data_IF_823013804174
#
_entry.id   IF_823013804174
#
_cell.length_a   1.000
_cell.length_b   1.000
_cell.length_c   1.000
_cell.angle_alpha   90.00
_cell.angle_beta   90.00
_cell.angle_gamma   90.00
#
_symmetry.space_group_name_H-M   'P 1'
#
loop_
_entity.id
_entity.type
_entity.pdbx_description
1 polymer ?
#
# COMPACT_ATOMS: atom_id res chain seq x y z
N UNK A 1 -18.71 -58.37 -1.45
CA UNK A 1 -17.97 -57.66 -2.56
C UNK A 1 -18.41 -56.19 -2.82
N UNK A 2 -18.08 -54.99 -1.98
CA UNK A 2 -18.83 -53.80 -1.91
C UNK A 2 -18.78 -52.88 -3.13
N UNK A 3 -19.39 -51.74 -2.88
CA UNK A 3 -19.41 -50.75 -3.88
C UNK A 3 -18.36 -49.87 -5.13
N UNK A 4 -17.89 -50.32 -5.84
CA UNK A 4 -17.01 -49.65 -6.70
C UNK A 4 -17.52 -48.63 -7.50
N UNK A 5 -18.29 -47.78 -7.12
CA UNK A 5 -19.10 -46.80 -8.30
C UNK A 5 -19.62 -45.68 -7.55
N UNK A 6 -19.50 -45.31 -6.00
CA UNK A 6 -19.58 -44.23 -5.38
C UNK A 6 -18.49 -43.55 -5.17
N UNK A 7 -17.39 -44.23 -5.45
CA UNK A 7 -15.87 -43.88 -5.14
C UNK A 7 -15.11 -43.14 -6.12
N UNK A 8 -15.57 -42.47 -7.10
CA UNK A 8 -14.91 -41.61 -8.32
C UNK A 8 -15.07 -40.84 -8.63
N UNK A 9 -16.60 -40.09 -7.91
CA UNK A 9 -16.99 -38.69 -7.65
C UNK A 9 -16.65 -37.69 -6.43
N UNK A 10 -16.69 -38.69 -5.58
CA UNK A 10 -16.18 -38.40 -4.05
C UNK A 10 -14.67 -37.80 -3.80
N UNK A 11 -14.31 -38.84 -5.04
CA UNK A 11 -12.57 -38.31 -4.99
C UNK A 11 -12.03 -37.31 -5.40
N UNK A 12 -12.78 -36.92 -6.47
CA UNK A 12 -12.39 -35.74 -7.05
C UNK A 12 -12.23 -34.14 -6.52
N UNK A 13 -13.83 -34.55 -5.83
CA UNK A 13 -14.06 -33.59 -4.44
C UNK A 13 -13.21 -32.87 -3.88
N UNK A 14 -12.93 -34.16 -3.17
CA UNK A 14 -11.64 -34.32 -2.22
C UNK A 14 -10.16 -33.86 -2.45
N UNK A 15 -10.18 -34.24 -3.72
CA UNK A 15 -8.48 -33.77 -4.22
C UNK A 15 -8.46 -32.18 -4.70
N UNK A 16 -9.66 -31.61 -4.80
CA UNK A 16 -9.86 -30.53 -5.44
C UNK A 16 -9.60 -29.34 -4.33
N UNK A 17 -10.14 -30.08 -2.95
CA UNK A 17 -10.33 -29.34 -1.41
C UNK A 17 -8.69 -29.61 -1.19
N UNK A 18 -8.67 -31.36 -1.28
CA UNK A 18 -6.94 -31.26 -0.80
C UNK A 18 -5.98 -29.96 -1.24
N UNK A 19 -6.36 -29.71 -2.77
CA UNK A 19 -5.34 -28.91 -3.70
C UNK A 19 -5.21 -27.64 -3.57
N UNK A 20 -6.66 -27.50 -3.05
CA UNK A 20 -7.35 -25.53 -2.21
C UNK A 20 -6.59 -25.35 -0.78
N UNK A 21 -6.68 -26.17 -0.41
CA UNK A 21 -5.90 -26.31 1.27
C UNK A 21 -4.27 -26.61 1.09
N UNK A 22 -3.68 -26.86 0.38
CA UNK A 22 -2.49 -27.26 -0.18
C UNK A 22 -1.90 -26.05 -0.40
N UNK A 23 -2.55 -25.70 -1.40
CA UNK A 23 -2.23 -24.12 -1.94
C UNK A 23 -2.33 -22.97 -0.70
N UNK A 24 -3.42 -22.85 -0.19
CA UNK A 24 -3.54 -22.01 1.40
C UNK A 24 -2.65 -22.39 1.98
N UNK A 25 -1.93 -23.66 1.80
CA UNK A 25 -0.73 -23.61 3.08
C UNK A 25 0.17 -23.38 2.60
N UNK A 26 0.79 -23.63 1.44
CA UNK A 26 2.01 -23.15 0.66
C UNK A 26 1.82 -21.90 0.75
N UNK A 27 0.57 -20.56 0.75
CA UNK A 27 0.58 -19.21 1.10
C UNK A 27 1.11 -18.95 2.47
N UNK A 28 0.87 -19.52 3.33
CA UNK A 28 1.12 -19.87 4.80
C UNK A 28 2.93 -19.79 5.15
N UNK A 29 3.42 -20.68 4.06
CA UNK A 29 4.59 -20.91 4.41
C UNK A 29 5.56 -19.85 3.46
N UNK A 30 4.88 -19.07 2.59
CA UNK A 30 5.18 -18.09 1.79
C UNK A 30 5.55 -16.88 2.29
N UNK A 31 4.54 -16.31 3.26
CA UNK A 31 4.48 -15.81 4.23
C UNK A 31 5.60 -15.61 4.97
N UNK A 32 6.43 -16.59 5.56
CA UNK A 32 7.38 -16.99 6.70
C UNK A 32 8.93 -17.24 5.73
N UNK A 33 9.13 -16.97 4.04
CA UNK A 33 9.87 -17.32 3.31
C UNK A 33 10.84 -15.53 3.12
N UNK A 34 10.52 -14.53 3.68
CA UNK A 34 10.45 -12.89 3.48
C UNK A 34 9.90 -12.42 1.69
N UNK A 35 8.65 -13.23 1.31
CA UNK A 35 8.39 -12.33 0.36
C UNK A 35 7.12 -11.63 0.76
N UNK A 36 7.01 -10.32 0.52
CA UNK A 36 6.03 -9.60 1.09
C UNK A 36 4.67 -9.55 0.37
N UNK A 37 3.96 -10.51 0.62
CA UNK A 37 2.42 -10.82 0.62
C UNK A 37 1.65 -9.92 1.08
N UNK A 38 0.87 -9.27 0.18
CA UNK A 38 -0.14 -8.68 0.20
C UNK A 38 -1.51 -8.74 0.54
N UNK A 39 -2.20 -8.97 1.61
CA UNK A 39 -3.54 -9.26 1.70
C UNK A 39 -4.74 -8.24 2.08
N UNK A 40 -5.74 -8.68 1.71
CA UNK A 40 -7.34 -7.89 2.07
C UNK A 40 -8.33 -8.33 2.15
N UNK A 41 -8.73 -8.13 3.42
CA UNK A 41 -10.27 -8.91 3.31
C UNK A 41 -11.28 -8.39 2.57
N UNK A 42 -12.05 -9.49 1.66
CA UNK A 42 -13.06 -9.34 1.08
C UNK A 42 -13.98 -8.32 1.65
N UNK A 43 -14.44 -8.53 2.83
CA UNK A 43 -15.51 -7.27 4.02
C UNK A 43 -14.74 -5.75 3.21
N UNK A 44 -13.86 -5.75 3.08
CA UNK A 44 -13.48 -4.58 2.62
C UNK A 44 -13.54 -3.85 0.89
N UNK A 45 -14.02 -4.30 0.57
CA UNK A 45 -14.37 -4.52 -0.85
C UNK A 45 -15.74 -3.96 -0.80
N UNK A 46 -16.78 -4.10 0.21
CA UNK A 46 -17.44 -3.34 0.60
C UNK A 46 -17.61 -1.68 0.48
N UNK A 47 -16.45 -1.43 1.51
CA UNK A 47 -16.45 0.05 1.26
C UNK A 47 -15.66 1.13 0.79
N UNK A 48 -15.40 0.06 -0.72
CA UNK A 48 -15.07 0.72 -2.06
C UNK A 48 -16.21 1.14 -2.88
N UNK A 49 -15.79 2.22 -4.30
CA UNK A 49 -17.18 2.72 -4.82
C UNK A 49 -17.50 1.20 -5.71
N UNK A 50 -18.77 1.61 -6.31
CA UNK A 50 -19.70 1.00 -7.70
C UNK A 50 -18.88 0.15 -8.10
N UNK A 51 -17.12 0.59 -8.92
CA UNK A 51 -16.87 -0.51 -9.73
C UNK A 51 -16.15 -1.98 -8.86
N UNK A 52 -15.78 -1.98 -7.69
CA UNK A 52 -15.23 -2.77 -6.81
C UNK A 52 -16.46 -3.98 -6.45
N UNK A 53 -17.76 -3.16 -5.96
CA UNK A 53 -18.59 -4.24 -5.78
C UNK A 53 -19.03 -5.26 -6.26
N UNK A 54 -18.46 -5.16 -7.70
CA UNK A 54 -18.96 -6.42 -8.79
C UNK A 54 -17.81 -7.54 -8.11
N UNK A 55 -16.76 -7.57 -7.46
CA UNK A 55 -16.06 -8.55 -6.90
C UNK A 55 -16.90 -9.32 -6.05
N UNK A 56 -17.72 -9.01 -5.23
CA UNK A 56 -17.89 -9.73 -4.08
C UNK A 56 -18.55 -10.94 -4.88
N UNK A 57 -19.24 -11.07 -5.44
CA UNK A 57 -20.02 -12.37 -6.15
C UNK A 57 -19.05 -13.21 -6.87
N UNK A 58 -17.85 -12.62 -7.32
CA UNK A 58 -16.81 -13.86 -8.09
C UNK A 58 -16.03 -13.94 -7.28
N UNK A 59 -16.05 -13.23 -6.39
CA UNK A 59 -15.29 -14.02 -4.16
C UNK A 59 -15.98 -15.46 -4.08
N UNK A 60 -16.94 -14.77 -4.39
CA UNK A 60 -18.25 -16.15 -3.71
C UNK A 60 -18.25 -17.54 -4.51
N UNK A 61 -18.24 -18.95 -4.14
CA UNK A 61 -18.64 -19.73 -5.25
C UNK A 61 -19.56 -19.99 -5.40
N UNK A 62 -20.24 -20.08 -6.68
CA UNK A 62 -21.49 -20.56 -6.94
C UNK A 62 -21.66 -21.91 -7.10
N UNK A 63 -22.17 -22.58 -6.49
CA UNK A 63 -23.08 -23.43 -6.54
C UNK A 63 -23.84 -23.80 -7.65
N UNK A 64 -24.35 -24.16 -8.96
CA UNK A 64 -25.49 -24.51 -9.86
C UNK A 64 -25.63 -25.46 -9.95
N UNK A 65 -26.86 -26.18 -9.97
CA UNK A 65 -27.35 -27.16 -10.15
C UNK A 65 -27.63 -27.30 -11.60
N UNK A 66 -27.01 -27.99 -12.27
CA UNK A 66 -27.25 -28.50 -13.67
C UNK A 66 -28.19 -29.92 -13.43
N UNK A 67 -28.82 -29.67 -14.69
CA UNK A 67 -29.82 -31.05 -15.28
C UNK A 67 -29.19 -31.70 -16.61
N UNK A 68 -28.66 -32.86 -16.42
CA UNK A 68 -28.10 -32.95 -17.53
C UNK A 68 -29.49 -34.02 -18.03
N UNK A 69 -29.52 -33.18 -19.43
CA UNK A 69 -30.56 -33.72 -20.51
C UNK A 69 -30.46 -35.16 -20.60
N UNK A 70 -31.44 -36.05 -20.40
CA UNK A 70 -31.38 -37.72 -20.39
C UNK A 70 -32.10 -38.31 -21.68
N UNK A 71 -32.35 -37.32 -22.25
CA UNK A 71 -33.46 -37.57 -23.76
C UNK A 71 -32.61 -38.68 -24.74
N UNK A 72 -33.42 -39.29 -24.75
CA UNK A 72 -32.79 -40.74 -25.99
C UNK A 72 -31.56 -42.04 -25.01
N UNK A 73 -31.89 -41.43 -23.75
CA UNK A 73 -30.99 -42.23 -22.56
C UNK A 73 -32.23 -43.09 -21.56
N UNK A 74 -31.54 -44.92 -21.46
CA UNK A 74 -32.56 -45.64 -20.92
C UNK A 74 -31.52 -46.52 -19.81
N UNK A 75 -32.59 -47.16 -18.59
CA UNK A 75 -31.80 -47.34 -17.83
C UNK A 75 -32.57 -48.73 -18.21
N UNK A 76 -31.80 -49.89 -17.61
CA UNK A 76 -32.35 -51.29 -17.55
C UNK A 76 -33.34 -51.19 -16.01
N UNK A 77 -34.39 -51.42 -16.62
CA UNK A 77 -35.82 -51.57 -15.41
C UNK A 77 -35.76 -52.97 -14.54
N UNK A 78 -35.60 -53.91 -15.72
CA UNK A 78 -35.18 -55.41 -14.55
C UNK A 78 -33.90 -55.81 -14.55
N UNK A 79 -32.69 -55.09 -14.02
CA UNK A 79 -31.83 -55.18 -14.11
C UNK A 79 -32.11 -56.48 -12.59
N UNK A 80 -31.33 -57.31 -12.20
CA UNK A 80 -31.12 -57.57 -10.62
C UNK A 80 -29.93 -58.22 -10.01
N UNK A 81 -29.44 -58.38 -8.76
CA UNK A 81 -28.12 -58.06 -8.46
C UNK A 81 -27.22 -59.70 -8.92
N UNK A 82 -26.03 -59.43 -9.48
CA UNK A 82 -25.73 -60.02 -10.16
C UNK A 82 -26.08 -60.81 -11.60
N UNK A 83 -26.67 -59.64 -12.54
CA UNK A 83 -26.90 -59.75 -13.53
C UNK A 83 -26.38 -59.05 -14.21
N UNK A 84 -25.88 -59.98 -15.61
CA UNK A 84 -24.58 -59.19 -16.71
C UNK A 84 -25.49 -58.56 -17.99
N UNK A 85 -25.18 -57.68 -18.66
CA UNK A 85 -25.40 -57.56 -20.50
C UNK A 85 -24.60 -59.00 -20.97
N UNK A 86 -25.66 -59.79 -21.70
CA UNK A 86 -24.92 -60.61 -22.76
C UNK A 86 -24.30 -59.57 -24.14
N UNK A 87 -22.79 -60.11 -23.90
CA UNK A 87 -21.85 -60.05 -25.15
C UNK A 87 -22.20 -61.30 -26.58
N UNK A 88 -22.33 -60.63 -27.57
CA UNK A 88 -21.79 -60.88 -28.70
C UNK A 88 -20.44 -61.27 -29.31
N UNK A 89 -20.01 -62.44 -29.67
CA UNK A 89 -19.15 -62.86 -30.17
C UNK A 89 -17.78 -61.75 -30.66
N UNK A 90 -18.55 -60.68 -31.62
CA UNK A 90 -18.31 -59.60 -31.78
C UNK A 90 -17.77 -58.00 -30.58
N UNK A 91 -18.07 -58.79 -29.32
CA UNK A 91 -18.04 -57.45 -28.55
C UNK A 91 -19.23 -56.81 -28.34
N UNK A 92 -20.30 -56.70 -29.37
CA UNK A 92 -21.25 -55.87 -29.27
C UNK A 92 -22.02 -56.46 -28.56
N UNK A 93 -23.43 -55.72 -27.47
CA UNK A 93 -24.48 -55.50 -26.36
C UNK A 93 -25.23 -56.44 -27.19
N UNK A 94 -26.04 -57.40 -26.35
CA UNK A 94 -27.35 -57.98 -26.74
C UNK A 94 -28.35 -57.39 -25.96
N UNK A 95 -29.46 -57.57 -26.35
CA UNK A 95 -30.77 -56.93 -25.66
C UNK A 95 -31.24 -58.08 -24.69
N UNK A 96 -30.27 -58.72 -24.45
CA UNK A 96 -30.64 -59.82 -23.21
C UNK A 96 -29.69 -59.65 -22.08
N UNK A 97 -30.11 -59.46 -20.45
CA UNK A 97 -29.68 -60.22 -19.37
C UNK A 97 -29.07 -61.62 -19.09
N UNK A 98 -27.67 -62.19 -18.93
CA UNK A 98 -27.54 -63.23 -17.87
C UNK A 98 -27.92 -62.99 -16.65
N UNK A 99 -28.61 -64.01 -16.21
CA UNK A 99 -28.58 -64.17 -14.96
C UNK A 99 -27.46 -64.51 -13.62
N UNK A 100 -27.45 -64.55 -12.85
CA UNK A 100 -26.84 -65.02 -11.86
C UNK A 100 -26.41 -66.63 -11.98
N UNK A 101 -27.63 -66.98 -12.38
CA UNK A 101 -27.91 -68.74 -12.33
C UNK A 101 -27.11 -68.91 -13.71
N UNK A 102 -27.05 -68.51 -14.45
CA UNK A 102 -26.33 -69.16 -15.79
C UNK A 102 -27.80 -69.00 -16.89
N UNK A 103 -28.42 -68.44 -16.57
CA UNK A 103 -29.78 -68.30 -17.57
C UNK A 103 -30.08 -66.80 -18.31
N UNK A 104 -31.30 -66.67 -19.39
CA UNK A 104 -31.43 -65.91 -19.61
C UNK A 104 -32.50 -65.03 -19.93
N UNK A 105 -32.68 -63.50 -19.89
CA UNK A 105 -33.88 -62.98 -19.75
C UNK A 105 -33.41 -61.60 -20.89
N UNK A 106 -34.88 -60.98 -21.61
CA UNK A 106 -34.75 -59.67 -22.08
C UNK A 106 -34.55 -58.70 -21.44
N UNK A 107 -33.99 -57.57 -21.68
CA UNK A 107 -33.68 -56.42 -20.94
C UNK A 107 -35.37 -55.79 -21.21
N UNK A 108 -35.49 -55.12 -20.15
CA UNK A 108 -36.58 -54.22 -20.13
C UNK A 108 -35.79 -52.80 -19.85
N UNK A 109 -36.21 -51.83 -20.63
CA UNK A 109 -35.47 -50.63 -20.88
C UNK A 109 -36.66 -49.61 -20.63
N UNK A 110 -36.31 -48.52 -19.56
CA UNK A 110 -37.09 -47.28 -19.06
C UNK A 110 -35.92 -46.52 -19.73
N UNK A 111 -37.14 -45.54 -19.96
CA UNK A 111 -36.38 -44.00 -19.85
C UNK A 111 -36.06 -43.32 -18.56
N UNK A 112 -35.01 -43.08 -18.19
CA UNK A 112 -34.25 -42.65 -17.85
C UNK A 112 -35.05 -40.92 -17.56
N UNK A 113 -35.10 -40.68 -16.19
CA UNK A 113 -35.64 -39.28 -15.59
C UNK A 113 -34.27 -38.68 -15.48
N UNK A 114 -34.41 -37.34 -15.39
CA UNK A 114 -33.38 -36.18 -15.43
C UNK A 114 -32.35 -36.44 -14.05
N UNK A 115 -30.86 -36.41 -14.32
CA UNK A 115 -30.25 -36.82 -13.89
C UNK A 115 -29.58 -35.37 -13.18
N UNK A 116 -30.05 -34.73 -11.95
CA UNK A 116 -29.00 -33.43 -11.20
C UNK A 116 -27.90 -33.60 -10.42
N UNK A 117 -26.54 -32.96 -10.95
CA UNK A 117 -25.69 -32.86 -10.40
C UNK A 117 -25.51 -31.25 -10.29
N UNK A 118 -24.42 -30.96 -9.05
CA UNK A 118 -24.25 -30.04 -8.70
C UNK A 118 -22.92 -29.58 -9.35
N UNK A 119 -22.51 -28.38 -10.02
CA UNK A 119 -21.73 -27.92 -10.85
C UNK A 119 -21.06 -26.65 -9.59
N UNK A 120 -19.48 -26.71 -8.64
CA UNK A 120 -19.10 -25.05 -8.25
C UNK A 120 -18.48 -24.62 -9.45
N UNK A 121 -18.75 -23.39 -9.52
CA UNK A 121 -18.09 -23.02 -10.81
C UNK A 121 -17.90 -21.25 -9.81
N UNK A 122 -16.74 -20.89 -9.78
CA UNK A 122 -16.26 -19.60 -9.83
C UNK A 122 -16.26 -18.96 -10.83
N UNK A 123 -16.72 -17.45 -10.71
CA UNK A 123 -17.25 -16.91 -12.19
C UNK A 123 -15.76 -16.19 -11.94
N UNK A 124 -15.69 -15.88 -13.50
CA UNK A 124 -14.30 -15.42 -13.70
C UNK A 124 -14.35 -14.11 -13.69
N UNK A 125 -12.78 -13.80 -12.53
CA UNK A 125 -12.65 -12.28 -11.70
C UNK A 125 -11.97 -11.41 -12.92
N UNK A 126 -11.89 -10.21 -12.89
CA UNK A 126 -10.93 -9.57 -13.64
C UNK A 126 -9.76 -9.40 -12.84
N UNK A 127 -8.33 -9.92 -13.15
CA UNK A 127 -7.24 -9.87 -12.71
C UNK A 127 -7.20 -8.28 -11.71
N UNK A 128 -6.84 -8.02 -12.73
CA UNK A 128 -7.13 -6.46 -12.54
C UNK A 128 -7.62 -5.39 -11.46
N UNK A 129 -8.91 -5.65 -11.47
CA UNK A 129 -9.86 -5.06 -10.75
C UNK A 129 -9.58 -5.82 -9.14
N UNK A 130 -9.16 -6.71 -9.24
CA UNK A 130 -8.60 -7.12 -7.85
C UNK A 130 -6.95 -6.81 -7.46
N UNK A 131 -6.20 -6.39 -8.23
CA UNK A 131 -5.14 -5.82 -8.06
C UNK A 131 -5.50 -3.99 -7.62
N UNK A 132 -6.05 -3.64 -8.24
CA UNK A 132 -6.85 -2.16 -7.78
C UNK A 132 -7.36 -1.92 -6.85
N UNK A 133 -8.13 -3.14 -6.39
CA UNK A 133 -8.69 -3.30 -4.88
C UNK A 133 -7.74 -3.39 -3.53
N UNK A 134 -6.56 -4.09 -3.86
CA UNK A 134 -5.59 -4.32 -3.31
C UNK A 134 -4.87 -2.97 -3.12
N UNK A 135 -4.26 -2.40 -4.20
CA UNK A 135 -3.91 -0.72 -3.99
C UNK A 135 -4.43 0.03 -3.59
N UNK A 136 -6.22 0.28 -3.58
CA UNK A 136 -6.66 0.98 -3.40
C UNK A 136 -6.90 0.69 -1.71
N UNK A 137 -6.97 -0.17 -1.36
CA UNK A 137 -6.60 -0.56 0.21
C UNK A 137 -5.18 -0.20 0.84
N UNK A 138 -4.59 -0.66 0.05
CA UNK A 138 -3.00 -0.62 0.80
C UNK A 138 -2.66 1.45 1.20
N UNK A 139 -3.40 2.19 0.47
CA UNK A 139 -2.91 3.31 0.86
C UNK A 139 -4.79 4.02 1.69
N UNK A 140 -5.85 3.78 1.66
CA UNK A 140 -6.90 3.87 2.73
C UNK A 140 -6.41 3.66 3.97
N UNK A 141 -6.18 2.21 4.18
CA UNK A 141 -4.89 1.69 5.69
C UNK A 141 -4.87 2.89 6.47
N UNK A 142 -3.63 3.66 5.80
CA UNK A 142 -2.83 4.73 6.19
C UNK A 142 -3.55 6.12 5.81
N UNK A 143 -4.43 6.45 5.11
CA UNK A 143 -4.99 7.20 4.85
C UNK A 143 -5.15 7.99 6.24
N UNK A 144 -6.11 7.55 7.20
CA UNK A 144 -5.93 7.94 8.61
C UNK A 144 -4.85 9.41 8.98
N UNK A 145 -3.82 8.09 9.07
CA UNK A 145 -2.35 8.63 9.67
C UNK A 145 -1.88 9.70 8.86
N UNK A 146 -2.28 9.62 7.43
CA UNK A 146 -1.65 11.07 6.68
C UNK A 146 -2.44 11.85 6.58
N UNK A 147 -3.57 11.79 6.89
CA UNK A 147 -4.69 13.23 6.81
C UNK A 147 -3.88 13.59 8.87
N UNK A 148 -3.62 12.78 9.84
CA UNK A 148 -3.98 13.18 10.81
C UNK A 148 -2.42 13.89 10.69
N UNK A 149 -0.82 13.38 10.19
CA UNK A 149 -0.05 14.16 9.72
C UNK A 149 0.49 15.23 9.33
N UNK A 150 -0.84 15.66 8.38
CA UNK A 150 -1.11 16.64 7.47
C UNK A 150 -1.75 17.63 8.41
N UNK A 151 -2.17 17.43 9.19
CA UNK A 151 -3.24 18.38 9.83
C UNK A 151 -2.28 18.82 11.49
N UNK A 152 -1.12 18.01 11.38
CA UNK A 152 -0.29 18.20 12.48
C UNK A 152 0.84 19.29 11.57
N UNK A 153 1.32 19.38 10.67
CA UNK A 153 1.76 19.92 9.47
C UNK A 153 0.91 21.50 9.57
N UNK A 154 0.02 21.14 9.21
CA UNK A 154 -0.86 22.47 9.22
C UNK A 154 -0.86 23.30 10.27
N UNK A 155 -1.13 22.90 11.42
CA UNK A 155 -1.38 23.41 12.50
C UNK A 155 -0.18 24.35 13.19
N UNK A 156 1.29 24.58 12.65
CA UNK A 156 2.12 25.24 13.21
C UNK A 156 2.36 26.59 11.73
N UNK A 157 1.34 26.85 10.46
CA UNK A 157 1.54 27.59 10.12
C UNK A 157 0.70 28.71 10.25
N UNK A 158 1.12 29.92 9.85
CA UNK A 158 0.79 31.33 9.86
C UNK A 158 -0.11 31.71 8.99
N UNK A 159 -1.27 32.56 9.01
CA UNK A 159 -2.09 32.56 7.78
C UNK A 159 -1.96 33.30 7.32
N UNK A 160 -1.03 34.62 7.36
CA UNK A 160 -0.87 35.70 6.69
C UNK A 160 0.10 35.68 5.49
N UNK A 161 0.73 34.48 4.72
CA UNK A 161 1.16 34.64 3.26
C UNK A 161 1.01 33.33 2.89
N UNK A 162 0.17 32.41 3.03
CA UNK A 162 0.66 30.75 2.41
C UNK A 162 -0.55 30.30 2.21
N UNK A 163 -1.72 30.89 1.95
CA UNK A 163 -3.29 30.45 1.43
C UNK A 163 -2.86 29.67 0.51
N UNK A 164 -2.08 29.58 -0.65
CA UNK A 164 -2.35 28.58 -1.68
C UNK A 164 -1.53 26.99 -1.37
N UNK A 165 -1.03 27.17 -0.45
CA UNK A 165 -0.28 25.92 -0.73
C UNK A 165 -1.48 25.33 0.55
N UNK A 166 -2.00 26.02 1.61
CA UNK A 166 -3.31 25.41 2.42
C UNK A 166 -4.21 24.58 1.53
N UNK A 167 -4.90 25.56 0.57
CA UNK A 167 -5.07 25.71 -0.61
C UNK A 167 -5.09 24.04 -1.39
N UNK A 168 -4.04 24.08 -1.50
CA UNK A 168 -3.51 22.66 -2.53
C UNK A 168 -3.15 21.69 -1.62
N UNK A 169 -3.20 21.34 -0.50
CA UNK A 169 -3.19 20.64 0.67
C UNK A 169 -4.16 19.82 0.34
N UNK A 170 -5.21 20.29 0.96
CA UNK A 170 -6.83 20.25 1.10
C UNK A 170 -7.28 19.77 -0.16
N UNK A 171 -6.86 20.44 -1.06
CA UNK A 171 -7.42 20.23 -2.64
C UNK A 171 -6.81 18.23 -3.17
N UNK A 172 -5.63 18.31 -2.31
CA UNK A 172 -4.87 17.04 -2.73
C UNK A 172 -5.69 15.94 -1.62
N UNK A 173 -5.99 16.08 -0.47
CA UNK A 173 -6.37 14.98 0.41
C UNK A 173 -8.11 15.01 -0.08
N UNK A 174 -8.47 15.92 -0.37
CA UNK A 174 -9.89 15.50 -1.32
C UNK A 174 -9.58 14.49 -2.55
N UNK A 175 -8.52 15.01 -2.91
CA UNK A 175 -8.75 14.04 -4.45
C UNK A 175 -8.17 12.75 -4.00
N UNK A 176 -6.83 12.04 -2.65
CA UNK A 176 -7.73 11.00 -2.34
C UNK A 176 -7.84 10.36 -1.64
N UNK A 177 -8.62 11.24 -0.36
CA UNK A 177 -9.73 10.55 0.17
C UNK A 177 -11.13 9.98 -1.09
N UNK A 178 -11.21 10.41 -2.15
CA UNK A 178 -12.58 10.24 -2.79
C UNK A 178 -11.87 8.92 -3.89
N UNK A 179 -10.51 9.09 -4.53
CA UNK A 179 -10.30 8.14 -5.42
C UNK A 179 -11.01 6.71 -4.88
N UNK A 180 -11.04 6.72 -4.27
CA UNK A 180 -11.75 4.93 -4.08
C UNK A 180 -12.97 4.82 -4.46
N UNK A 181 -14.00 5.68 -4.26
CA UNK A 181 -15.20 6.13 -4.65
C UNK A 181 -15.25 6.36 -6.58
N UNK A 182 -13.88 6.84 -7.37
CA UNK A 182 -13.91 7.54 -8.50
C UNK A 182 -12.71 6.87 -9.73
N UNK A 183 -12.07 6.06 -8.83
CA UNK A 183 -10.86 5.63 -9.57
C UNK A 183 -11.48 5.15 -11.06
N UNK A 184 -12.56 4.29 -11.29
CA UNK A 184 -13.61 4.41 -12.57
C UNK A 184 -14.11 5.14 -13.34
N UNK A 185 -14.55 6.44 -12.46
CA UNK A 185 -14.92 7.20 -13.63
C UNK A 185 -13.81 8.46 -14.57
N UNK A 186 -13.82 7.98 -15.57
CA UNK A 186 -12.53 8.66 -16.76
C UNK A 186 -12.52 10.15 -16.80
N UNK A 187 -13.87 10.65 -16.16
CA UNK A 187 -13.67 12.34 -16.10
C UNK A 187 -13.28 12.47 -14.55
N UNK A 188 -13.14 11.95 -13.69
CA UNK A 188 -12.85 12.05 -12.62
C UNK A 188 -11.67 12.74 -12.51
N UNK A 189 -10.97 11.08 -12.91
CA UNK A 189 -9.52 10.39 -12.65
C UNK A 189 -8.66 11.94 -13.89
N UNK A 190 -9.23 12.20 -15.23
CA UNK A 190 -8.10 12.77 -16.45
C UNK A 190 -8.27 14.36 -15.62
N UNK A 191 -9.36 14.46 -14.70
CA UNK A 191 -9.36 15.99 -13.95
C UNK A 191 -8.16 16.42 -13.01
N UNK A 192 -8.52 15.28 -12.41
CA UNK A 192 -7.69 15.27 -10.98
C UNK A 192 -6.86 14.84 -11.41
N UNK A 193 -5.93 14.22 -12.33
CA UNK A 193 -4.59 14.50 -13.00
C UNK A 193 -3.91 15.05 -13.16
N UNK A 194 -4.53 15.96 -13.70
CA UNK A 194 -4.28 17.58 -14.41
C UNK A 194 -4.24 18.45 -13.26
N UNK A 195 -5.07 18.34 -11.85
CA UNK A 195 -4.79 19.24 -10.69
C UNK A 195 -3.69 18.87 -10.10
N UNK A 196 -3.42 17.21 -9.94
CA UNK A 196 -2.29 16.89 -8.96
C UNK A 196 -1.32 17.02 -9.78
N UNK A 197 -0.98 16.72 -10.84
CA UNK A 197 0.76 17.65 -11.65
C UNK A 197 0.35 18.82 -11.42
N UNK A 198 -0.43 19.82 -11.43
CA UNK A 198 -0.20 21.12 -11.37
C UNK A 198 0.47 21.51 -9.77
N UNK A 199 -0.32 20.79 -8.85
CA UNK A 199 0.05 20.67 -7.62
C UNK A 199 0.96 20.81 -7.38
N UNK A 200 1.48 19.28 -7.89
CA UNK A 200 3.01 18.34 -7.75
C UNK A 200 3.97 19.96 -8.05
N UNK A 201 4.19 20.28 -8.86
CA UNK A 201 4.84 21.36 -10.33
C UNK A 201 5.06 22.63 -8.98
N UNK A 202 3.82 23.14 -8.46
CA UNK A 202 3.99 24.33 -7.41
C UNK A 202 4.34 23.68 -6.36
N UNK A 203 4.54 22.75 -5.78
CA UNK A 203 4.93 22.23 -4.46
C UNK A 203 6.28 22.36 -4.62
N UNK A 204 7.09 21.34 -5.97
CA UNK A 204 8.20 22.08 -6.66
C UNK A 204 8.76 23.05 -6.77
N UNK A 205 8.41 23.67 -6.87
CA UNK A 205 8.73 25.49 -7.07
C UNK A 205 9.25 25.82 -5.39
N UNK A 206 7.96 25.20 -4.60
CA UNK A 206 8.16 25.93 -3.09
C UNK A 206 9.53 25.17 -2.64
N UNK A 207 9.68 23.90 -2.69
CA UNK A 207 10.68 23.22 -2.11
C UNK A 207 11.98 24.11 -2.63
N UNK A 208 11.97 24.30 -3.91
CA UNK A 208 13.22 24.93 -4.67
C UNK A 208 13.47 26.52 -3.79
N UNK A 209 12.00 26.92 -3.35
CA UNK A 209 12.30 28.80 -3.53
C UNK A 209 13.02 28.91 -1.53
N UNK A 210 12.41 27.67 -1.29
CA UNK A 210 12.69 27.19 0.36
C UNK A 210 14.31 26.77 0.76
N UNK A 211 14.71 25.74 -0.26
CA UNK A 211 15.99 25.47 0.19
C UNK A 211 17.05 26.72 -0.33
N UNK A 212 16.82 27.95 -1.11
CA UNK A 212 17.12 28.68 -1.52
C UNK A 212 17.39 29.81 -0.44
N UNK A 213 16.01 30.07 0.33
CA UNK A 213 16.05 31.12 1.51
C UNK A 213 16.87 30.65 2.57
N UNK A 214 17.02 29.30 2.85
CA UNK A 214 17.78 28.19 4.03
C UNK A 214 19.42 28.16 3.80
N UNK A 215 19.26 28.24 2.19
CA UNK A 215 20.92 28.62 2.05
C UNK A 215 21.29 30.10 2.13
N UNK A 216 20.51 30.44 1.83
CA UNK A 216 21.14 32.23 1.81
C UNK A 216 20.72 32.33 3.17
N UNK A 217 20.40 32.16 4.58
CA UNK A 217 20.46 32.04 5.74
C UNK A 217 21.78 32.18 6.36
N UNK A 218 22.13 30.49 5.40
CA UNK A 218 23.68 29.94 5.90
C UNK A 218 24.82 30.91 5.69
N UNK A 219 24.61 31.78 4.34
CA UNK A 219 25.88 32.52 3.60
C UNK A 219 25.56 33.88 4.84
N UNK A 220 25.42 34.40 5.57
CA UNK A 220 25.00 35.90 6.04
C UNK A 220 26.12 35.38 7.28
N UNK A 221 27.08 36.38 6.67
CA UNK A 221 28.39 36.56 7.65
C UNK A 221 27.49 37.64 9.10
N UNK A 222 27.35 36.87 9.78
CA UNK A 222 26.59 38.02 11.07
C UNK A 222 28.04 37.95 11.98
N UNK A 223 28.22 39.04 11.73
CA UNK A 223 29.96 39.93 12.71
C UNK A 223 29.86 39.65 13.94
N UNK A 224 28.99 40.26 14.69
CA UNK A 224 28.11 40.60 16.19
C UNK A 224 26.96 39.37 16.43
N UNK A 225 27.43 38.23 17.39
CA UNK A 225 26.50 37.50 18.21
C UNK A 225 26.26 38.03 19.59
N UNK A 226 25.12 38.99 18.94
CA UNK A 226 24.20 39.18 20.41
C UNK A 226 22.99 38.13 20.97
N UNK A 227 22.84 38.02 21.94
CA UNK A 227 21.52 36.75 22.16
C UNK A 227 20.47 36.91 21.99
N UNK A 228 20.10 37.85 20.71
CA UNK A 228 19.10 38.66 20.11
C UNK A 228 19.04 37.98 18.77
N UNK A 229 20.37 37.15 18.29
CA UNK A 229 20.28 37.13 17.13
C UNK A 229 20.04 35.37 17.01
N UNK A 230 20.37 34.46 17.96
CA UNK A 230 19.61 32.97 18.09
C UNK A 230 18.29 32.86 18.01
N UNK A 231 17.50 33.45 18.72
CA UNK A 231 16.28 33.06 18.76
C UNK A 231 15.65 33.92 17.64
N UNK A 232 16.19 35.08 16.84
CA UNK A 232 15.18 35.30 15.52
C UNK A 232 16.01 34.33 14.70
N UNK A 233 16.81 33.96 14.63
CA UNK A 233 17.47 32.97 13.68
C UNK A 233 16.96 31.35 13.76
N UNK A 234 16.39 31.44 14.67
CA UNK A 234 16.12 30.03 15.67
C UNK A 234 14.72 30.19 15.19
N UNK A 235 13.66 31.12 14.87
CA UNK A 235 12.18 31.42 14.59
C UNK A 235 12.67 31.65 12.79
N UNK A 236 13.22 32.46 12.25
CA UNK A 236 13.01 31.76 10.92
C UNK A 236 13.41 31.13 10.07
N UNK A 237 14.49 30.38 10.46
CA UNK A 237 14.80 28.84 10.40
C UNK A 237 13.63 27.96 10.20
N UNK A 238 12.91 27.67 11.46
CA UNK A 238 12.01 27.12 11.79
C UNK A 238 10.72 27.62 10.85
N UNK A 239 10.25 28.64 10.80
CA UNK A 239 9.31 29.23 9.78
C UNK A 239 9.60 27.87 7.96
N UNK A 240 10.88 28.59 7.94
CA UNK A 240 11.11 28.40 6.59
C UNK A 240 11.03 26.48 6.46
N UNK A 241 11.63 26.08 7.43
CA UNK A 241 11.40 24.40 7.32
C UNK A 241 10.01 23.95 7.45
N UNK A 242 9.14 24.47 8.13
CA UNK A 242 7.71 24.03 8.32
C UNK A 242 6.56 23.89 6.76
N UNK A 243 7.67 24.93 6.03
CA UNK A 243 7.15 24.99 4.74
C UNK A 243 7.38 24.24 3.74
N UNK A 244 8.74 24.28 3.99
CA UNK A 244 9.77 23.02 3.36
C UNK A 244 9.02 21.65 3.34
N UNK A 245 9.18 21.72 4.93
CA UNK A 245 8.48 20.02 4.92
C UNK A 245 7.18 20.00 4.32
N UNK A 246 6.18 21.38 4.32
CA UNK A 246 4.84 20.70 3.69
C UNK A 246 4.90 20.67 2.34
N UNK A 247 5.84 21.30 1.67
CA UNK A 247 5.91 21.63 0.49
C UNK A 247 6.48 20.15 -0.22
N UNK A 248 7.35 19.66 0.77
CA UNK A 248 8.04 17.81 0.33
C UNK A 248 6.59 16.80 0.59
N UNK A 249 5.81 17.25 2.10
CA UNK A 249 4.69 16.28 2.08
C UNK A 249 3.95 16.48 1.24
N UNK A 250 3.70 17.39 0.26
CA UNK A 250 2.54 17.80 -0.94
C UNK A 250 3.07 17.22 -1.83
N UNK A 251 4.25 17.19 -2.20
CA UNK A 251 5.07 16.64 -3.52
C UNK A 251 4.99 15.07 -3.53
N UNK A 252 5.21 14.51 -2.04
CA UNK A 252 5.39 13.11 -1.98
C UNK A 252 3.85 12.58 -2.50
N UNK A 253 2.88 13.15 -1.08
CA UNK A 253 1.48 12.57 -1.87
C UNK A 253 1.06 12.85 -3.16
N UNK A 254 1.49 13.77 -3.89
CA UNK A 254 0.95 14.29 -5.12
C UNK A 254 1.42 13.46 -6.41
N UNK A 255 2.82 12.76 -6.22
CA UNK A 255 3.31 11.44 -6.91
C UNK A 255 3.01 10.26 -6.72
N UNK A 256 2.82 9.79 -5.15
CA UNK A 256 1.72 8.46 -5.73
C UNK A 256 0.49 9.18 -6.16
N UNK A 257 -0.41 9.89 -5.89
CA UNK A 257 -1.73 10.05 -6.48
C UNK A 257 -1.77 10.14 -8.02
N UNK A 258 -0.34 10.90 -8.82
CA UNK A 258 -0.37 10.85 -10.18
C UNK A 258 0.01 9.18 -10.92
N UNK A 259 0.48 8.61 -9.77
CA UNK A 259 0.74 6.95 -10.09
C UNK A 259 -0.16 6.59 -10.28
N UNK A 260 -1.46 6.93 -9.23
CA UNK A 260 -2.89 6.62 -8.85
C UNK A 260 -3.81 6.99 -10.39
N UNK A 261 -3.67 7.86 -10.38
CA UNK A 261 -4.63 8.62 -11.49
C UNK A 261 -4.18 8.41 -12.89
N UNK A 262 -2.67 8.27 -13.33
CA UNK A 262 -2.15 7.87 -14.55
C UNK A 262 -2.28 6.80 -14.90
N UNK A 263 -2.59 5.88 -14.07
CA UNK A 263 -2.89 4.53 -14.23
C UNK A 263 -0.99 3.81 -14.90
N UNK A 264 -0.37 4.86 -14.26
CA UNK A 264 0.87 4.35 -15.11
C UNK A 264 1.51 4.02 -13.88
N UNK A 265 1.63 1.56 -13.73
CA UNK A 265 2.24 1.06 -12.82
C UNK A 265 3.54 0.43 -13.30
N UNK A 266 4.00 0.73 -14.50
CA UNK A 266 5.58 0.50 -14.56
C UNK A 266 6.11 0.44 -13.26
N UNK A 267 7.41 -0.70 -12.47
CA UNK A 267 8.42 -0.42 -12.06
C UNK A 267 9.38 0.66 -12.09
N UNK A 268 9.88 1.20 -13.46
CA UNK A 268 10.54 1.83 -13.85
C UNK A 268 9.66 3.59 -13.60
N UNK A 269 8.55 3.85 -13.88
CA UNK A 269 8.04 5.15 -13.87
C UNK A 269 7.72 4.96 -12.14
N UNK A 270 7.24 3.93 -11.45
CA UNK A 270 7.01 4.03 -10.07
C UNK A 270 8.56 4.67 -9.43
N UNK A 271 9.36 3.76 -9.61
CA UNK A 271 11.05 3.98 -9.18
C UNK A 271 11.74 5.05 -9.19
N UNK A 272 11.49 5.62 -10.02
CA UNK A 272 11.79 7.27 -10.50
C UNK A 272 10.93 8.28 -9.71
N UNK A 273 9.92 8.04 -9.52
CA UNK A 273 9.16 9.08 -8.46
C UNK A 273 9.81 8.72 -7.15
N UNK A 274 9.83 7.67 -6.41
CA UNK A 274 10.61 7.41 -5.27
C UNK A 274 11.73 8.02 -5.32
N UNK A 275 12.65 7.91 -6.61
CA UNK A 275 13.90 7.97 -5.96
C UNK A 275 14.30 9.99 -6.07
N UNK A 276 13.13 10.35 -6.64
CA UNK A 276 12.99 11.71 -6.81
C UNK A 276 12.44 11.77 -5.27
N UNK A 277 11.62 11.35 -4.54
CA UNK A 277 11.26 11.90 -3.41
C UNK A 277 12.60 11.49 -2.27
N UNK A 278 13.17 10.70 -2.40
CA UNK A 278 14.06 10.13 -1.85
C UNK A 278 15.72 10.72 -1.24
N UNK A 279 15.45 11.40 -2.68
CA UNK A 279 16.78 12.82 -3.25
C UNK A 279 16.50 13.66 -2.35
N UNK A 280 14.99 14.56 -2.43
CA UNK A 280 14.44 15.83 -1.91
C UNK A 280 14.69 15.64 -0.72
N UNK A 281 14.50 14.77 0.25
CA UNK A 281 14.66 14.21 1.70
C UNK A 281 15.52 14.72 2.40
N UNK A 282 16.58 13.40 1.21
CA UNK A 282 18.29 13.63 1.59
C UNK A 282 18.47 15.29 1.45
N UNK A 283 18.56 15.59 0.42
CA UNK A 283 18.62 17.30 0.59
C UNK A 283 17.42 18.46 1.60
N UNK A 284 16.58 17.74 2.28
CA UNK A 284 16.07 18.22 3.21
C UNK A 284 16.83 18.23 4.59
N UNK A 285 17.23 17.00 5.27
CA UNK A 285 17.83 16.11 6.10
C UNK A 285 19.29 17.00 6.14
N UNK A 286 20.06 16.94 5.27
CA UNK A 286 21.35 17.84 4.56
C UNK A 286 21.32 19.25 5.62
N UNK A 287 20.10 20.07 4.57
CA UNK A 287 19.83 21.46 4.82
C UNK A 287 19.49 21.73 6.72
N UNK A 288 19.15 20.80 6.98
CA UNK A 288 18.81 20.62 8.51
C UNK A 288 19.64 20.77 9.55
N UNK A 289 20.55 19.69 8.98
CA UNK A 289 21.87 19.29 9.51
C UNK A 289 22.70 20.46 9.62
N UNK A 290 22.98 21.32 8.75
CA UNK A 290 23.31 22.32 8.52
C UNK A 290 23.09 23.79 9.06
N UNK A 291 21.48 23.54 9.01
CA UNK A 291 20.61 24.84 9.97
C UNK A 291 21.21 24.46 11.59
N UNK A 292 21.08 23.19 11.77
CA UNK A 292 21.32 23.12 13.28
C UNK A 292 22.69 23.22 13.79
N UNK A 293 23.61 23.14 12.93
CA UNK A 293 25.02 23.43 13.26
C UNK A 293 25.45 25.12 13.02
N UNK A 294 24.20 25.16 12.47
CA UNK A 294 24.72 26.59 12.62
C UNK A 294 23.83 27.62 13.49
N UNK A 295 22.75 27.18 14.25
CA UNK A 295 22.08 27.60 15.17
C UNK A 295 23.36 26.98 16.63
N UNK A 296 23.36 25.97 16.84
CA UNK A 296 24.36 25.61 17.93
C UNK A 296 25.35 26.84 17.73
N UNK A 297 26.35 26.96 16.64
CA UNK A 297 27.37 27.59 16.69
C UNK A 297 27.45 29.31 16.93
N UNK A 298 25.57 29.91 16.52
CA UNK A 298 25.44 30.61 17.14
C UNK A 298 25.01 31.40 18.45
N UNK A 299 24.90 29.96 19.21
CA UNK A 299 24.90 30.15 20.68
C UNK A 299 25.89 30.49 21.77
N UNK A 300 27.00 29.32 20.55
CA UNK A 300 28.25 29.29 21.54
C UNK A 300 29.49 30.28 21.39
N UNK A 301 29.37 31.25 22.27
CA UNK A 301 30.59 32.36 21.99
C UNK A 301 31.71 33.02 22.17
N UNK A 302 32.03 31.24 21.85
CA UNK A 302 33.63 30.91 22.03
C UNK A 302 34.36 30.30 20.58
N UNK A 303 33.24 30.37 19.77
CA UNK A 303 33.97 29.44 18.31
C UNK A 303 34.19 30.53 17.50
N UNK A 304 35.67 30.86 17.19
CA UNK A 304 36.02 31.74 16.26
C UNK A 304 35.04 31.36 14.81
N UNK A 305 35.02 32.75 14.37
CA UNK A 305 33.85 32.41 12.87
C UNK A 305 34.39 32.35 11.58
N UNK A 306 36.11 31.65 11.77
CA UNK A 306 36.67 31.73 10.40
C UNK A 306 36.54 30.45 9.79
N UNK A 307 35.40 29.61 10.36
CA UNK A 307 34.91 28.25 9.52
C UNK A 307 34.00 28.37 8.61
N UNK A 308 34.04 29.11 7.65
CA UNK A 308 32.92 29.16 6.98
C UNK A 308 33.77 29.18 5.24
N UNK A 309 34.83 28.25 5.25
CA UNK A 309 35.18 27.96 4.40
C UNK A 309 35.71 26.31 4.52
N UNK A 310 35.67 25.36 5.32
CA UNK A 310 35.13 24.17 5.29
C UNK A 310 34.29 23.40 4.99
N UNK A 311 33.07 24.13 4.93
CA UNK A 311 31.63 23.36 4.03
C UNK A 311 32.39 22.79 2.85
N UNK A 312 32.94 21.74 2.62
CA UNK A 312 33.24 22.01 1.01
C UNK A 312 34.27 20.60 1.00
N UNK A 313 33.83 19.58 1.45
CA UNK A 313 34.51 18.32 1.22
C UNK A 313 33.63 16.91 2.32
N UNK A 314 33.51 16.35 1.76
CA UNK A 314 32.86 14.89 2.50
C UNK A 314 33.90 14.50 3.53
N UNK A 315 33.08 14.11 4.84
CA UNK A 315 33.85 13.20 5.68
C UNK A 315 33.97 13.18 7.49
N UNK A 316 32.63 13.14 7.88
CA UNK A 316 33.27 12.40 9.27
C UNK A 316 33.86 13.38 10.36
N UNK A 317 32.95 14.15 10.47
CA UNK A 317 32.71 14.69 12.19
C UNK A 317 31.83 15.19 12.58
N UNK A 318 30.51 14.14 12.31
CA UNK A 318 28.91 14.57 12.63
C UNK A 318 29.10 14.09 14.08
N UNK A 319 29.49 14.02 14.93
CA UNK A 319 29.50 12.55 15.84
C UNK A 319 29.50 12.72 17.49
N UNK A 320 28.87 13.61 18.05
CA UNK A 320 28.83 13.80 19.26
C UNK A 320 27.62 14.46 19.88
N UNK A 321 26.54 15.62 19.03
CA UNK A 321 25.81 16.44 19.27
C UNK A 321 24.01 15.60 18.85
N UNK A 322 24.33 15.39 17.47
CA UNK A 322 23.48 14.59 16.82
C UNK A 322 22.75 13.29 17.10
N UNK A 323 23.60 12.45 17.67
CA UNK A 323 23.92 11.46 18.39
C UNK A 323 23.08 11.33 19.56
N UNK A 324 22.57 12.52 20.26
CA UNK A 324 21.86 12.38 21.33
C UNK A 324 20.08 12.52 20.76
N UNK A 325 19.77 12.91 19.79
CA UNK A 325 18.57 13.43 19.82
C UNK A 325 18.01 12.12 19.46
N UNK A 326 16.74 11.33 20.08
CA UNK A 326 16.18 10.57 20.04
C UNK A 326 15.56 10.53 18.51
N UNK A 327 15.43 9.08 17.50
CA UNK A 327 14.40 8.81 16.34
C UNK A 327 13.30 9.04 17.32
N UNK A 328 12.47 9.72 16.83
CA UNK A 328 11.27 10.35 17.83
C UNK A 328 10.45 8.70 16.96
N UNK A 329 10.27 7.61 17.46
CA UNK A 329 9.24 6.55 17.29
C UNK A 329 7.97 7.24 18.55
N UNK A 330 7.11 7.81 17.83
CA UNK A 330 5.48 8.04 18.32
C UNK A 330 5.48 7.84 19.70
N UNK A 331 6.22 9.07 19.76
CA UNK A 331 6.37 9.82 21.66
C UNK A 331 6.85 11.23 21.85
N UNK A 332 6.04 11.70 22.59
CA UNK A 332 5.58 13.25 22.49
C UNK A 332 7.05 14.14 22.70
N UNK A 333 7.21 15.06 22.16
CA UNK A 333 8.72 15.83 21.95
C UNK A 333 8.85 16.37 23.12
N UNK A 334 7.49 16.73 23.85
CA UNK A 334 7.08 18.00 25.23
C UNK A 334 7.95 17.26 26.11
N UNK A 335 7.95 15.91 26.27
CA UNK A 335 8.75 15.29 27.48
C UNK A 335 10.27 15.82 27.61
N UNK A 336 10.69 15.17 26.21
CA UNK A 336 12.18 15.18 26.25
C UNK A 336 12.17 17.00 26.52
N UNK A 337 11.31 17.93 25.86
CA UNK A 337 11.88 19.09 26.06
C UNK A 337 11.99 19.84 27.62
N UNK A 338 11.11 19.26 28.63
CA UNK A 338 10.32 19.63 29.78
C UNK A 338 11.98 18.74 30.89
N UNK A 339 11.98 17.74 30.02
CA UNK A 339 12.99 17.46 30.84
C UNK A 339 14.44 17.81 31.04
N UNK A 340 14.74 18.20 30.12
CA UNK A 340 16.22 18.36 29.62
C UNK A 340 16.02 19.95 30.01
N UNK A 341 15.00 20.79 29.47
CA UNK A 341 14.66 22.20 30.23
C UNK A 341 14.79 22.48 31.35
N UNK A 342 14.36 21.24 32.16
CA UNK A 342 15.38 22.04 34.45
C UNK A 342 16.46 21.60 34.36
N UNK A 343 17.28 21.37 33.27
CA UNK A 343 18.71 21.51 33.52
C UNK A 343 19.78 22.32 33.36
N UNK A 344 19.42 23.49 32.44
CA UNK A 344 19.97 24.35 31.61
C UNK A 344 20.37 25.73 32.09
N UNK A 345 21.06 25.97 33.19
CA UNK A 345 21.65 27.43 33.58
C UNK A 345 21.99 28.29 32.35
N UNK A 346 21.44 29.55 32.14
CA UNK A 346 21.43 30.67 31.51
C UNK A 346 22.65 30.86 31.08
N UNK A 347 23.94 30.39 30.71
CA UNK A 347 25.17 30.36 29.93
C UNK A 347 24.95 30.68 28.20
N UNK A 348 25.99 31.09 27.47
CA UNK A 348 25.47 31.19 26.13
C UNK A 348 25.66 29.81 25.65
N UNK A 349 26.75 28.78 25.66
CA UNK A 349 26.36 27.13 25.68
C UNK A 349 24.96 26.75 25.78
N UNK A 350 24.20 26.63 26.32
CA UNK A 350 22.70 26.25 26.90
C UNK A 350 21.87 26.68 25.93
N UNK A 351 22.17 28.42 24.96
CA UNK A 351 21.06 28.37 24.41
C UNK A 351 21.21 28.14 23.05
N UNK A 352 22.60 28.00 22.21
CA UNK A 352 22.69 26.76 21.44
C UNK A 352 21.86 25.60 20.95
N UNK A 353 22.03 24.89 22.41
CA UNK A 353 21.44 23.32 22.49
C UNK A 353 20.09 23.50 22.78
N UNK A 354 19.48 24.36 23.24
CA UNK A 354 18.12 24.60 23.27
C UNK A 354 17.70 25.13 22.54
N UNK A 355 18.15 25.85 21.44
CA UNK A 355 17.65 26.16 19.89
C UNK A 355 17.55 24.36 18.75
N UNK A 356 18.65 24.01 19.24
CA UNK A 356 18.80 23.25 18.02
C UNK A 356 17.99 21.97 18.86
N UNK A 357 17.70 21.50 20.19
CA UNK A 357 16.05 20.92 20.49
C UNK A 357 15.22 21.05 20.20
N UNK A 358 14.73 22.56 20.16
CA UNK A 358 13.37 23.33 19.53
C UNK A 358 13.35 22.97 18.24
N UNK A 359 14.29 23.17 17.29
CA UNK A 359 14.19 22.78 16.03
C UNK A 359 14.13 21.35 15.34
N UNK A 360 14.70 20.48 16.31
CA UNK A 360 14.52 19.21 16.37
C UNK A 360 13.24 18.87 15.68
N UNK A 361 12.22 19.37 15.84
CA UNK A 361 10.76 18.96 15.97
C UNK A 361 10.52 18.48 14.33
N UNK A 362 11.29 19.73 13.50
CA UNK A 362 11.10 19.67 12.14
C UNK A 362 12.65 18.75 11.58
N UNK A 363 12.69 17.69 12.35
CA UNK A 363 13.90 16.84 11.61
C UNK A 363 13.11 16.16 10.51
N UNK A 364 12.24 15.04 10.80
CA UNK A 364 11.75 14.15 9.65
C UNK A 364 10.36 15.24 8.98
N UNK A 365 10.95 15.03 7.58
CA UNK A 365 9.97 15.38 6.11
C UNK A 365 8.92 14.82 6.26
N UNK A 366 8.53 13.34 7.15
CA UNK A 366 7.17 12.90 7.21
C UNK A 366 6.80 11.87 5.76
N UNK A 367 7.55 11.65 4.71
CA UNK A 367 7.22 11.65 3.42
C UNK A 367 7.29 9.85 3.09
N UNK A 368 7.57 9.32 4.42
CA UNK A 368 7.89 7.80 3.98
C UNK A 368 7.17 6.93 3.49
N UNK A 369 5.75 7.03 4.64
CA UNK A 369 4.31 6.42 4.04
C UNK A 369 4.19 6.43 2.71
N UNK A 370 4.28 7.26 1.98
CA UNK A 370 4.18 7.69 0.28
C UNK A 370 5.12 6.83 -0.19
N UNK A 371 6.35 6.75 0.00
CA UNK A 371 7.19 5.80 -0.49
C UNK A 371 7.34 4.20 -0.22
N UNK A 372 6.81 3.56 0.86
CA UNK A 372 6.18 2.47 1.51
C UNK A 372 5.12 2.48 0.48
N UNK A 373 3.98 3.20 0.08
CA UNK A 373 2.54 2.91 -0.65
C UNK A 373 3.35 2.94 -2.20
N UNK A 374 4.41 3.42 -2.60
CA UNK A 374 5.00 2.96 -3.73
C UNK A 374 5.61 1.85 -4.18
N UNK A 375 5.93 1.03 -3.29
CA UNK A 375 6.84 -0.20 -3.17
C UNK A 375 5.95 -0.87 -2.84
N UNK A 376 4.22 -0.84 -2.46
CA UNK A 376 2.67 -1.54 -2.28
C UNK A 376 2.60 -1.66 -3.49
N UNK A 377 2.57 -0.67 -4.33
CA UNK A 377 1.77 -0.65 -5.94
C UNK A 377 3.06 -1.33 -6.65
N UNK A 378 4.32 -1.41 -6.49
CA UNK A 378 4.98 -2.03 -7.72
C UNK A 378 4.99 -3.30 -6.82
N UNK A 379 4.73 -4.07 -5.62
CA UNK A 379 4.56 -5.42 -5.34
C UNK A 379 3.24 -5.70 -5.96
N UNK A 380 2.43 -4.54 -5.71
CA UNK A 380 0.94 -5.38 -6.42
C UNK A 380 0.92 -5.53 -7.88
N UNK A 381 1.81 -4.99 -9.09
CA UNK A 381 1.52 -4.33 -10.32
C UNK A 381 2.94 -5.47 -11.24
N UNK A 382 4.03 -5.28 -10.64
CA UNK A 382 5.51 -6.02 -11.10
C UNK A 382 5.67 -7.10 -10.24
N UNK A 383 5.18 -7.37 -8.93
CA UNK A 383 6.21 -8.74 -8.43
C UNK A 383 5.27 -9.97 -8.14
N UNK A 384 3.55 -9.38 -8.29
CA UNK A 384 2.56 -10.36 -8.31
C UNK A 384 2.65 -11.52 -9.20
N UNK A 385 2.81 -12.82 -8.59
CA UNK A 385 2.76 -14.11 -9.67
C UNK A 385 1.75 -15.22 -9.25
N UNK A 386 1.00 -14.66 -8.27
CA UNK A 386 -0.21 -15.03 -7.90
C UNK A 386 -0.98 -14.55 -7.26
N UNK A 387 -2.63 -14.67 -7.61
CA UNK A 387 -3.68 -13.93 -7.10
C UNK A 387 -4.33 -15.21 -6.40
N UNK A 388 -4.07 -15.44 -4.95
CA UNK A 388 -5.42 -16.82 -4.27
C UNK A 388 -6.74 -15.97 -3.49
N UNK A 389 -7.66 -16.29 -3.48
CA UNK A 389 -9.09 -15.88 -2.77
C UNK A 389 -9.73 -17.20 -1.62
N UNK A 390 -9.68 -16.23 -0.85
CA UNK A 390 -10.23 -17.11 0.04
C UNK A 390 -11.70 -16.71 0.40
N UNK A 391 -12.42 -17.13 0.74
CA UNK A 391 -13.60 -16.26 1.51
C UNK A 391 -13.59 -15.07 2.64
N UNK A 392 -12.67 -15.49 3.04
CA UNK A 392 -12.08 -14.28 3.98
C UNK A 392 -11.00 -13.17 3.42
N UNK A 393 -10.69 -13.19 2.24
CA UNK A 393 -9.43 -12.24 1.73
C UNK A 393 -8.91 -12.66 0.47
N UNK A 394 -8.10 -12.27 -0.10
CA UNK A 394 -7.51 -11.87 -1.12
C UNK A 394 -5.83 -11.63 -1.14
N UNK A 395 -5.53 -12.75 -1.39
CA UNK A 395 -3.75 -12.68 -1.05
C UNK A 395 -3.04 -12.44 -2.14
N UNK A 396 -2.05 -11.79 -2.64
CA UNK A 396 -1.11 -11.19 -3.79
C UNK A 396 0.29 -12.05 -3.29
N UNK A 397 0.76 -12.70 -3.77
CA UNK A 397 1.80 -13.68 -4.14
C UNK A 397 2.88 -13.51 -4.28
#
# INVERSE_FOLDING_TARGET
MGNSSELSASNSENELVDFTEKLLVDVKDFNNNNNKVLSVPVSELLNFGSGLSSLIPACNTVTQTITIPTDGLYKIANKAAGDTLKYAKNGNLWGSLRKADGGSRMMQISKMESLQGSMKTVSAFNPALLMMAVAIYSIEKDMKKIKETQEKILTFMEVENESQIEADVESLMGIASTYKCSWDNEISVTNNHKLVIDIKNRARKNIIAYQKKITDILLIKKFIVSKSNVNSTLSDLGKKFKYYRLSLYIFSLSSLMEIMLSGNFSEEYISNAENEIKKLSDDYCEKFEKSSLYLEKLGNSEVEVNVVKAIGTAGTTVGKLIGGIPLVKDGSVDEFLQDKGNGLHENANAMGIKAVNEFAVLRDPKTKVFVEKMEDIIQIYNRTSQICVDKEKIYLL
#
